data_IF_504984941351
#
_entry.id   IF_504984941351
#
_cell.length_a   1.000
_cell.length_b   1.000
_cell.length_c   1.000
_cell.angle_alpha   90.00
_cell.angle_beta   90.00
_cell.angle_gamma   90.00
#
_symmetry.space_group_name_H-M   'P 1'
#
loop_
_entity.id
_entity.type
_entity.pdbx_description
1 polymer ?
#
# COMPACT_ATOMS: atom_id res chain seq x y z
N UNK A 1 -60.02 -17.90 -26.40
CA UNK A 1 -59.62 -16.63 -26.02
C UNK A 1 -58.22 -16.95 -25.77
N UNK A 2 -57.11 -16.65 -26.75
CA UNK A 2 -55.37 -17.10 -25.75
C UNK A 2 -55.77 -15.52 -25.00
N UNK A 3 -55.25 -16.13 -23.65
CA UNK A 3 -54.70 -14.99 -22.76
C UNK A 3 -53.71 -14.33 -23.07
N UNK A 4 -54.03 -13.36 -23.71
CA UNK A 4 -52.55 -12.32 -23.96
C UNK A 4 -51.32 -12.35 -22.82
N UNK A 5 -50.77 -12.66 -23.44
CA UNK A 5 -49.06 -12.23 -22.39
C UNK A 5 -48.68 -11.27 -21.86
N UNK A 6 -48.40 -11.56 -20.34
CA UNK A 6 -48.24 -9.93 -20.04
C UNK A 6 -46.53 -9.30 -21.08
N UNK A 7 -45.78 -10.13 -21.16
CA UNK A 7 -45.00 -9.73 -22.05
C UNK A 7 -45.38 -9.27 -23.53
N UNK A 8 -46.31 -9.36 -24.05
CA UNK A 8 -46.88 -9.02 -25.49
C UNK A 8 -47.28 -7.27 -25.49
N UNK A 9 -47.68 -7.56 -23.82
CA UNK A 9 -48.22 -6.30 -23.47
C UNK A 9 -47.46 -5.71 -23.62
N UNK A 10 -46.32 -5.91 -22.88
CA UNK A 10 -45.23 -4.63 -22.43
C UNK A 10 -44.03 -4.29 -24.00
N UNK A 11 -44.72 -5.41 -24.79
CA UNK A 11 -43.40 -5.31 -25.85
C UNK A 11 -44.64 -4.14 -26.93
N UNK A 12 -45.82 -4.35 -26.79
CA UNK A 12 -46.68 -3.12 -27.26
C UNK A 12 -46.48 -1.86 -26.89
N UNK A 13 -45.78 -1.84 -25.37
CA UNK A 13 -45.80 -0.80 -25.03
C UNK A 13 -44.35 0.01 -24.92
N UNK A 14 -43.52 -1.26 -25.73
CA UNK A 14 -41.93 -0.70 -26.30
C UNK A 14 -41.93 -0.14 -27.74
N UNK A 15 -43.03 -0.58 -28.41
CA UNK A 15 -43.42 -0.56 -29.65
C UNK A 15 -44.34 1.29 -29.71
N UNK A 16 -44.95 1.35 -29.06
CA UNK A 16 -45.66 2.54 -28.57
C UNK A 16 -47.31 2.40 -29.00
N UNK A 17 -47.67 1.23 -29.39
CA UNK A 17 -48.92 1.04 -29.80
C UNK A 17 -49.73 1.10 -28.48
N UNK A 18 -49.34 1.00 -27.41
CA UNK A 18 -49.64 1.26 -26.09
C UNK A 18 -48.98 2.18 -25.36
N UNK A 19 -49.60 2.81 -24.29
CA UNK A 19 -49.21 4.05 -23.73
C UNK A 19 -48.83 3.56 -21.99
N UNK A 20 -49.89 2.56 -21.62
CA UNK A 20 -49.37 2.31 -20.10
C UNK A 20 -49.86 0.76 -20.07
N UNK A 21 -49.36 -0.08 -19.05
CA UNK A 21 -50.72 -1.42 -18.88
C UNK A 21 -51.23 -0.95 -18.59
N UNK A 22 -52.29 -2.59 -18.58
CA UNK A 22 -53.80 -2.06 -17.98
C UNK A 22 -53.78 -1.99 -16.59
N UNK A 23 -54.92 -0.73 -16.51
CA UNK A 23 -55.42 -0.28 -15.01
C UNK A 23 -55.23 -1.40 -13.87
N UNK A 24 -54.71 -1.49 -12.71
CA UNK A 24 -54.25 -2.39 -11.60
C UNK A 24 -54.09 -3.70 -11.86
N UNK A 25 -53.15 -3.54 -13.13
CA UNK A 25 -52.24 -4.97 -13.17
C UNK A 25 -51.20 -5.14 -12.32
N UNK A 26 -50.46 -4.37 -11.69
CA UNK A 26 -49.77 -4.11 -10.34
C UNK A 26 -49.98 -4.31 -9.47
N UNK A 27 -51.64 -3.67 -9.17
CA UNK A 27 -51.90 -3.79 -8.06
C UNK A 27 -52.68 -5.34 -7.93
N UNK A 28 -52.93 -6.08 -8.86
CA UNK A 28 -53.29 -7.46 -8.39
C UNK A 28 -52.60 -8.43 -8.51
N UNK A 29 -51.15 -8.22 -8.90
CA UNK A 29 -49.59 -9.03 -8.82
C UNK A 29 -49.49 -9.12 -7.57
N UNK A 30 -49.93 -10.04 -6.85
CA UNK A 30 -49.78 -9.78 -5.26
C UNK A 30 -48.75 -10.70 -4.86
N UNK A 31 -48.17 -11.64 -5.89
CA UNK A 31 -46.96 -12.43 -6.10
C UNK A 31 -45.85 -12.82 -6.83
N UNK A 32 -46.09 -11.19 -7.54
CA UNK A 32 -44.79 -10.29 -8.38
C UNK A 32 -44.54 -11.27 -10.04
N UNK A 33 -45.73 -11.86 -10.09
CA UNK A 33 -44.99 -13.33 -11.30
C UNK A 33 -45.35 -12.16 -12.44
N UNK A 34 -46.57 -11.02 -12.55
CA UNK A 34 -46.31 -10.61 -13.62
C UNK A 34 -44.78 -9.39 -13.77
N UNK A 35 -44.60 -8.64 -12.86
CA UNK A 35 -43.43 -8.11 -12.48
C UNK A 35 -41.79 -8.50 -12.98
N UNK A 36 -41.77 -9.84 -12.09
CA UNK A 36 -40.73 -10.78 -12.91
C UNK A 36 -40.96 -10.88 -14.19
N UNK A 37 -41.80 -11.11 -14.84
CA UNK A 37 -41.78 -11.83 -16.00
C UNK A 37 -41.42 -10.81 -17.22
N UNK A 38 -42.04 -9.43 -16.67
CA UNK A 38 -41.43 -8.58 -17.60
C UNK A 38 -40.63 -7.92 -17.37
N UNK A 39 -39.82 -8.20 -16.23
CA UNK A 39 -38.70 -7.82 -16.08
C UNK A 39 -37.39 -8.51 -16.29
N UNK A 40 -37.58 -9.88 -16.26
CA UNK A 40 -36.66 -10.66 -17.30
C UNK A 40 -37.02 -10.67 -18.80
N UNK A 41 -38.17 -9.94 -19.14
CA UNK A 41 -38.17 -9.68 -20.66
C UNK A 41 -37.39 -8.26 -21.20
N UNK A 42 -37.63 -7.24 -20.47
CA UNK A 42 -36.75 -6.32 -20.43
C UNK A 42 -35.06 -6.86 -20.26
N UNK A 43 -34.77 -7.63 -19.59
CA UNK A 43 -33.13 -8.08 -19.25
C UNK A 43 -32.81 -8.77 -20.32
N UNK A 44 -33.45 -9.96 -20.58
CA UNK A 44 -32.99 -11.32 -21.39
C UNK A 44 -33.06 -10.69 -22.81
N UNK A 45 -34.65 -10.33 -23.22
CA UNK A 45 -34.74 -10.53 -24.50
C UNK A 45 -34.73 -9.16 -25.34
N UNK A 46 -34.96 -8.00 -24.34
CA UNK A 46 -35.16 -6.93 -25.03
C UNK A 46 -33.14 -6.12 -24.87
N UNK A 47 -33.07 -6.38 -23.65
CA UNK A 47 -31.50 -5.50 -23.02
C UNK A 47 -30.29 -6.60 -23.89
N UNK A 48 -30.66 -7.92 -23.53
CA UNK A 48 -29.94 -9.14 -23.81
C UNK A 48 -28.39 -9.04 -23.06
N UNK A 49 -28.71 -8.18 -21.99
CA UNK A 49 -27.72 -8.09 -20.73
C UNK A 49 -27.23 -9.22 -19.84
N UNK A 50 -25.95 -9.07 -19.73
CA UNK A 50 -25.14 -10.39 -18.78
C UNK A 50 -25.02 -9.77 -17.51
N UNK A 51 -24.29 -10.59 -16.31
CA UNK A 51 -24.71 -9.68 -15.20
C UNK A 51 -23.73 -8.41 -14.83
N UNK A 52 -22.88 -8.11 -15.07
CA UNK A 52 -21.76 -7.08 -15.33
C UNK A 52 -22.84 -5.87 -16.22
N UNK A 53 -23.02 -6.03 -17.26
CA UNK A 53 -24.28 -4.99 -17.37
C UNK A 53 -25.60 -4.88 -16.96
N UNK A 54 -25.82 -5.69 -15.97
CA UNK A 54 -26.78 -5.28 -15.03
C UNK A 54 -26.30 -4.42 -13.94
N UNK A 55 -25.29 -4.70 -13.44
CA UNK A 55 -24.57 -4.28 -12.15
C UNK A 55 -23.98 -2.75 -12.80
N UNK A 56 -23.56 -2.75 -14.26
CA UNK A 56 -23.39 -1.03 -14.46
C UNK A 56 -24.25 -0.15 -14.69
N UNK A 57 -25.39 -0.78 -15.30
CA UNK A 57 -26.37 0.08 -16.03
C UNK A 57 -27.83 0.17 -15.52
N UNK A 58 -28.12 -0.95 -14.65
CA UNK A 58 -29.33 -1.28 -13.75
C UNK A 58 -29.50 0.27 -12.53
N UNK A 59 -30.75 0.79 -13.49
CA UNK A 59 -30.96 2.16 -12.42
C UNK A 59 -32.13 2.54 -12.52
N UNK A 60 -32.99 3.35 -11.47
CA UNK A 60 -34.06 4.26 -11.72
C UNK A 60 -34.64 5.20 -13.10
N UNK A 61 -33.64 5.61 -13.96
CA UNK A 61 -33.32 6.41 -14.88
C UNK A 61 -33.65 5.24 -16.25
N UNK A 62 -32.83 4.29 -16.01
CA UNK A 62 -33.33 3.35 -17.14
C UNK A 62 -34.81 2.60 -17.24
N UNK A 63 -34.97 2.12 -15.48
CA UNK A 63 -36.13 1.08 -15.38
C UNK A 63 -37.32 2.03 -16.07
N UNK A 64 -37.28 3.74 -16.16
CA UNK A 64 -38.22 4.34 -16.09
C UNK A 64 -38.44 4.71 -17.74
N UNK A 65 -37.13 4.65 -18.41
CA UNK A 65 -37.06 4.76 -20.12
C UNK A 65 -37.83 3.61 -20.50
N UNK A 66 -37.59 2.26 -19.79
CA UNK A 66 -38.07 1.59 -20.47
C UNK A 66 -39.49 1.05 -19.96
N UNK A 67 -40.17 1.90 -19.50
CA UNK A 67 -41.65 1.93 -19.47
C UNK A 67 -42.62 1.35 -18.15
N UNK A 68 -41.21 0.94 -17.00
CA UNK A 68 -41.24 0.36 -16.17
C UNK A 68 -41.50 0.86 -14.91
N UNK A 69 -41.22 2.40 -14.93
CA UNK A 69 -41.20 2.78 -13.67
C UNK A 69 -42.90 2.85 -13.07
N UNK A 70 -43.67 2.55 -13.29
CA UNK A 70 -45.20 2.31 -12.16
C UNK A 70 -44.71 0.67 -11.60
N UNK A 71 -44.30 0.00 -12.13
CA UNK A 71 -44.02 -1.29 -11.39
C UNK A 71 -42.64 -1.21 -10.36
N UNK A 72 -42.38 -0.74 -10.95
CA UNK A 72 -40.79 -0.23 -9.91
C UNK A 72 -41.56 0.84 -8.69
N UNK A 73 -42.58 1.66 -8.95
CA UNK A 73 -42.88 2.14 -7.52
C UNK A 73 -44.05 1.92 -7.28
N UNK A 74 -44.81 0.90 -7.59
CA UNK A 74 -46.13 0.18 -6.53
C UNK A 74 -45.16 -0.79 -6.10
N UNK A 75 -44.73 -1.95 -6.74
CA UNK A 75 -44.47 -3.47 -6.13
C UNK A 75 -43.06 -3.06 -5.58
N UNK A 76 -42.14 -2.35 -5.98
CA UNK A 76 -40.36 -2.53 -5.48
C UNK A 76 -40.41 -1.29 -4.71
N UNK A 77 -41.23 -0.47 -4.11
CA UNK A 77 -41.53 0.91 -3.39
C UNK A 77 -39.93 2.19 -4.11
N UNK A 78 -39.91 1.92 -5.04
CA UNK A 78 -38.83 2.46 -6.34
C UNK A 78 -37.26 2.20 -5.91
N UNK A 79 -37.28 1.20 -5.47
CA UNK A 79 -36.03 0.34 -5.38
C UNK A 79 -35.44 -0.39 -6.97
N UNK A 80 -34.72 0.23 -7.66
CA UNK A 80 -33.60 -0.75 -8.70
C UNK A 80 -33.13 -2.45 -7.74
N UNK A 81 -32.90 -2.17 -6.76
CA UNK A 81 -32.07 -3.79 -5.98
C UNK A 81 -33.44 -4.47 -5.86
N UNK A 82 -33.92 -3.69 -5.11
CA UNK A 82 -35.44 -5.11 -4.67
C UNK A 82 -36.03 -5.75 -5.77
N UNK A 83 -36.34 -4.87 -7.02
CA UNK A 83 -36.79 -5.40 -8.17
C UNK A 83 -35.94 -6.37 -8.69
N UNK A 84 -34.37 -6.15 -8.69
CA UNK A 84 -33.90 -7.13 -9.47
C UNK A 84 -33.43 -8.40 -8.34
N UNK A 85 -33.68 -8.33 -7.08
CA UNK A 85 -33.38 -9.62 -6.44
C UNK A 85 -34.23 -10.16 -5.78
N UNK A 86 -35.76 -9.85 -6.04
CA UNK A 86 -37.07 -10.44 -6.37
C UNK A 86 -37.17 -11.09 -7.93
N UNK A 87 -36.38 -10.78 -8.84
CA UNK A 87 -36.27 -11.69 -10.05
C UNK A 87 -35.09 -13.00 -9.80
N UNK A 88 -33.58 -12.22 -9.19
CA UNK A 88 -32.72 -13.13 -9.40
C UNK A 88 -32.30 -13.20 -7.91
N UNK A 89 -33.03 -13.66 -6.73
CA UNK A 89 -32.28 -13.92 -5.22
C UNK A 89 -31.62 -14.40 -5.21
N UNK A 90 -30.15 -13.50 -4.51
CA UNK A 90 -29.44 -13.47 -3.85
C UNK A 90 -28.12 -13.61 -4.93
N UNK A 91 -28.28 -13.09 -6.01
CA UNK A 91 -27.40 -13.17 -7.15
C UNK A 91 -26.44 -12.38 -7.16
N UNK A 92 -26.98 -10.98 -6.56
CA UNK A 92 -26.22 -9.42 -6.36
C UNK A 92 -26.11 -9.06 -5.24
N UNK A 93 -25.47 -8.54 -4.87
CA UNK A 93 -25.01 -7.69 -3.46
C UNK A 93 -25.63 -5.96 -4.19
N UNK A 94 -26.59 -5.58 -3.20
CA UNK A 94 -26.98 -4.06 -3.15
C UNK A 94 -25.52 -3.23 -3.86
N UNK A 95 -24.53 -3.16 -2.94
CA UNK A 95 -22.99 -2.26 -3.25
C UNK A 95 -22.74 -2.43 -5.03
N UNK A 96 -22.64 -3.61 -5.31
CA UNK A 96 -22.28 -4.20 -6.63
C UNK A 96 -22.65 -3.25 -7.55
N UNK A 97 -23.80 -2.49 -7.25
CA UNK A 97 -24.52 -1.53 -8.11
C UNK A 97 -24.16 -0.07 -8.36
N UNK A 98 -24.11 0.83 -9.66
CA UNK A 98 -23.90 1.83 -9.70
C UNK A 98 -24.18 2.62 -8.07
N UNK A 99 -23.56 3.74 -7.62
CA UNK A 99 -24.15 4.54 -6.43
C UNK A 99 -25.28 5.43 -6.71
N UNK A 100 -25.92 5.47 -8.11
CA UNK A 100 -27.40 5.97 -8.05
C UNK A 100 -28.33 4.94 -8.19
N UNK A 101 -28.27 3.99 -8.43
CA UNK A 101 -29.29 2.70 -7.93
C UNK A 101 -29.25 2.16 -6.87
N UNK A 102 -28.41 2.20 -5.81
CA UNK A 102 -28.08 2.08 -4.15
C UNK A 102 -29.06 2.93 -3.64
N UNK A 103 -30.33 2.96 -2.60
CA UNK A 103 -31.06 3.53 -1.96
C UNK A 103 -30.30 4.75 -0.67
N UNK A 104 -30.83 5.63 -0.85
CA UNK A 104 -29.76 6.46 0.15
C UNK A 104 -29.52 5.94 1.80
N UNK A 105 -30.37 5.11 1.80
CA UNK A 105 -30.64 5.01 3.44
C UNK A 105 -30.35 3.60 3.67
N UNK A 106 -29.80 2.77 2.48
CA UNK A 106 -29.30 1.39 2.22
C UNK A 106 -28.10 1.57 3.22
N UNK A 107 -26.98 2.47 3.14
CA UNK A 107 -25.21 2.46 3.56
C UNK A 107 -25.70 2.85 5.31
N UNK A 108 -25.61 1.73 5.65
CA UNK A 108 -24.92 1.72 7.12
C UNK A 108 -23.38 1.59 7.48
N UNK A 109 -22.75 2.07 8.63
CA UNK A 109 -21.71 1.39 8.63
C UNK A 109 -20.99 0.05 8.93
N UNK A 110 -22.02 -0.69 9.43
CA UNK A 110 -21.87 -2.52 9.02
C UNK A 110 -21.72 -2.89 7.59
N UNK A 111 -22.72 -2.26 7.08
CA UNK A 111 -22.43 -2.55 5.34
C UNK A 111 -21.64 -2.34 4.69
N UNK A 112 -21.04 -1.02 4.75
CA UNK A 112 -19.62 -0.59 4.68
C UNK A 112 -18.75 -0.84 4.88
N UNK A 113 -18.86 -1.67 5.98
CA UNK A 113 -17.46 -3.09 6.55
C UNK A 113 -17.96 -4.22 5.67
N UNK A 114 -18.96 -4.67 5.38
CA UNK A 114 -19.25 -5.85 4.57
C UNK A 114 -19.17 -6.00 3.85
N UNK A 115 -19.18 -4.87 2.65
CA UNK A 115 -19.30 -4.42 1.24
C UNK A 115 -17.75 -4.52 1.19
N UNK A 116 -16.74 -3.90 2.19
CA UNK A 116 -15.09 -3.61 2.03
C UNK A 116 -14.85 -5.41 1.99
N UNK A 117 -15.63 -6.39 3.26
CA UNK A 117 -14.69 -7.15 3.56
C UNK A 117 -14.98 -8.29 2.44
N UNK A 118 -16.17 -8.32 1.77
CA UNK A 118 -16.15 -8.80 0.35
C UNK A 118 -15.64 -8.56 -0.29
N UNK A 119 -15.52 -7.48 -0.80
CA UNK A 119 -14.48 -6.76 -1.93
C UNK A 119 -13.23 -7.32 -1.70
N UNK A 120 -12.58 -6.92 -0.65
CA UNK A 120 -11.23 -7.55 -0.44
C UNK A 120 -11.17 -9.43 -0.54
N UNK A 121 -11.65 -9.98 0.06
CA UNK A 121 -11.83 -11.61 0.46
C UNK A 121 -12.56 -12.20 -0.82
N UNK A 122 -13.44 -11.92 -0.96
CA UNK A 122 -14.53 -12.59 -2.10
C UNK A 122 -14.09 -12.20 -3.59
N UNK A 123 -14.42 -10.86 -3.98
CA UNK A 123 -14.45 -10.21 -5.13
C UNK A 123 -12.82 -10.04 -5.80
N UNK A 124 -12.01 -9.96 -5.05
CA UNK A 124 -10.78 -9.36 -5.48
C UNK A 124 -9.35 -10.60 -5.22
N UNK A 125 -10.14 -11.06 -4.27
CA UNK A 125 -8.94 -12.38 -3.03
C UNK A 125 -7.34 -11.65 -2.39
N UNK A 126 -7.82 -10.58 -2.45
CA UNK A 126 -6.39 -9.93 -2.30
C UNK A 126 -5.50 -10.29 -0.78
N UNK A 127 -3.94 -10.65 -1.20
CA UNK A 127 -3.23 -10.86 0.19
C UNK A 127 -2.86 -9.73 0.61
N UNK A 128 -2.46 -9.70 1.54
CA UNK A 128 -2.05 -8.77 2.33
C UNK A 128 -1.21 -7.40 1.67
N UNK A 129 -0.24 -8.12 1.20
CA UNK A 129 0.94 -7.52 0.24
C UNK A 129 -0.14 -6.62 -0.89
N UNK A 130 -0.98 -7.62 -1.37
CA UNK A 130 -1.66 -6.94 -2.83
C UNK A 130 -2.61 -6.20 -2.27
N UNK A 131 -3.22 -5.94 -1.14
CA UNK A 131 -3.92 -5.14 -0.69
C UNK A 131 -3.44 -4.15 -0.21
N UNK A 132 -2.02 -3.78 0.25
CA UNK A 132 -0.98 -2.82 0.64
C UNK A 132 -0.99 -1.52 -0.78
N UNK A 133 -0.66 -2.57 -1.66
CA UNK A 133 -1.02 -1.90 -2.90
C UNK A 133 -1.48 -0.81 -3.39
N UNK A 134 -2.67 -1.65 -3.50
CA UNK A 134 -3.92 -1.14 -4.52
C UNK A 134 -4.76 -0.17 -3.41
N UNK A 135 -4.98 -0.86 -2.19
CA UNK A 135 -5.95 0.23 -1.15
C UNK A 135 -5.55 1.38 -1.18
N UNK A 136 -6.63 2.65 -1.24
CA UNK A 136 -6.43 3.98 -1.91
C UNK A 136 -7.94 4.26 -1.70
N UNK A 137 -8.34 5.39 -1.55
CA UNK A 137 -9.22 6.33 -1.80
C UNK A 137 -9.74 6.05 -3.29
N UNK A 138 -9.05 6.22 -4.12
CA UNK A 138 -9.47 5.59 -5.69
C UNK A 138 -9.74 4.49 -5.82
N UNK A 139 -9.01 3.21 -4.91
CA UNK A 139 -9.67 1.76 -4.81
C UNK A 139 -10.97 1.72 -4.20
N UNK A 140 -11.43 2.28 -3.32
CA UNK A 140 -12.42 2.68 -3.02
C UNK A 140 -13.47 3.17 -3.58
N UNK A 141 -13.09 4.22 -4.20
CA UNK A 141 -14.25 4.67 -5.29
C UNK A 141 -14.52 3.94 -6.72
N UNK A 142 -13.49 3.36 -6.95
CA UNK A 142 -13.63 2.37 -8.02
C UNK A 142 -14.66 1.04 -7.95
N UNK A 143 -14.71 0.35 -6.57
CA UNK A 143 -15.28 -0.50 -5.91
C UNK A 143 -16.59 0.39 -5.36
N UNK A 144 -17.26 1.61 -5.82
CA UNK A 144 -18.43 1.59 -5.40
C UNK A 144 -18.39 1.88 -3.80
N UNK A 145 -17.06 2.02 -3.08
CA UNK A 145 -17.41 2.53 -1.35
C UNK A 145 -17.22 3.39 -1.18
N UNK A 146 -16.94 4.79 -2.26
CA UNK A 146 -16.71 6.29 -1.81
C UNK A 146 -18.12 6.58 -0.68
N UNK A 147 -19.47 6.53 -0.68
CA UNK A 147 -20.24 7.07 -0.35
C UNK A 147 -19.92 6.70 1.44
N UNK A 148 -20.14 4.89 2.16
CA UNK A 148 -20.48 4.91 3.22
C UNK A 148 -18.45 5.23 3.76
N UNK A 149 -17.89 5.11 3.10
CA UNK A 149 -16.49 5.69 3.00
C UNK A 149 -16.16 7.14 3.82
N UNK A 150 -16.89 8.38 3.20
CA UNK A 150 -17.14 9.26 3.24
C UNK A 150 -17.85 9.83 4.50
N UNK A 151 -18.87 8.87 4.85
CA UNK A 151 -19.75 9.19 5.86
C UNK A 151 -19.30 8.82 6.95
N UNK A 152 -19.07 7.51 6.84
CA UNK A 152 -18.65 6.96 8.40
C UNK A 152 -17.37 6.80 8.82
N UNK A 153 -16.02 6.95 8.27
CA UNK A 153 -14.75 7.31 8.37
C UNK A 153 -13.73 8.48 8.12
N UNK A 154 -14.72 9.95 7.44
CA UNK A 154 -14.19 11.36 7.31
C UNK A 154 -13.39 10.77 6.08
N UNK A 155 -13.41 10.41 4.79
CA UNK A 155 -12.32 9.89 3.99
C UNK A 155 -11.36 9.80 4.44
N UNK A 156 -10.84 8.84 5.16
CA UNK A 156 -9.76 8.56 5.63
C UNK A 156 -9.80 6.69 5.46
N UNK A 157 -8.82 6.44 3.98
CA UNK A 157 -8.90 4.89 3.76
C UNK A 157 -8.10 4.25 5.35
N UNK A 158 -7.55 4.48 6.02
CA UNK A 158 -6.59 4.10 6.87
C UNK A 158 -7.89 3.90 8.34
N UNK A 159 -9.07 4.83 8.46
CA UNK A 159 -10.03 4.66 9.39
C UNK A 159 -10.70 3.43 9.09
N UNK A 160 -11.81 3.46 7.53
CA UNK A 160 -12.03 2.62 7.14
C UNK A 160 -11.39 0.88 7.51
N UNK A 161 -10.34 0.51 6.74
CA UNK A 161 -9.50 -0.68 7.14
C UNK A 161 -9.06 -1.21 8.10
N UNK A 162 -8.97 -0.48 9.14
CA UNK A 162 -8.33 -0.60 10.76
C UNK A 162 -10.09 -0.85 11.39
N UNK A 163 -11.24 -0.12 11.12
CA UNK A 163 -12.29 -0.76 11.57
C UNK A 163 -12.59 -1.71 11.17
N UNK A 164 -12.23 -2.34 10.12
CA UNK A 164 -12.16 -3.77 9.30
C UNK A 164 -11.66 -4.62 9.76
N UNK A 165 -10.13 -4.15 10.13
CA UNK A 165 -9.21 -4.83 10.55
C UNK A 165 -8.40 -4.24 11.83
N UNK A 166 -8.84 -4.41 13.07
CA UNK A 166 -8.39 -3.57 13.84
C UNK A 166 -7.06 -4.11 14.32
N UNK A 167 -6.08 -2.95 14.30
CA UNK A 167 -4.61 -3.10 14.55
C UNK A 167 -3.70 -3.66 14.11
N UNK A 168 -4.46 -4.41 12.33
CA UNK A 168 -3.78 -5.36 11.70
C UNK A 168 -2.93 -4.12 10.82
N UNK A 169 -2.90 -3.02 10.43
CA UNK A 169 -2.35 -2.44 9.72
C UNK A 169 -2.10 -0.93 10.31
N UNK A 170 -0.62 -0.61 10.22
CA UNK A 170 -0.38 0.72 10.49
C UNK A 170 -0.91 1.54 9.86
N UNK A 171 -0.53 3.11 9.47
CA UNK A 171 -1.65 3.81 8.72
C UNK A 171 -0.62 4.12 7.68
N UNK A 172 1.06 4.61 7.88
CA UNK A 172 2.29 4.04 7.23
C UNK A 172 2.71 2.86 6.20
N UNK A 173 1.96 2.24 6.42
CA UNK A 173 1.75 0.84 5.81
C UNK A 173 0.92 1.18 4.17
N UNK A 174 -0.01 1.79 4.29
CA UNK A 174 -0.74 2.05 3.08
C UNK A 174 -0.04 2.87 2.11
N UNK A 175 -0.73 2.94 0.94
CA UNK A 175 0.17 3.45 0.05
C UNK A 175 0.48 5.09 -0.35
N UNK A 176 -0.90 5.83 0.85
CA UNK A 176 -0.62 7.03 0.98
C UNK A 176 -1.33 7.05 2.60
N UNK A 177 -0.30 8.37 2.64
CA UNK A 177 -1.23 8.66 4.25
C UNK A 177 -1.40 10.41 3.79
N UNK A 178 -1.82 10.63 4.94
CA UNK A 178 -2.97 12.30 5.11
C UNK A 178 -1.76 13.56 4.78
N UNK A 179 -1.85 14.24 4.49
CA UNK A 179 -1.15 15.36 4.36
C UNK A 179 -1.11 16.03 5.59
N UNK A 180 0.48 16.34 5.81
CA UNK A 180 1.35 16.23 7.09
C UNK A 180 1.22 14.92 7.87
N UNK A 181 0.80 14.37 7.64
CA UNK A 181 0.32 13.11 8.90
C UNK A 181 2.19 12.53 9.25
N UNK A 182 3.45 12.86 8.75
CA UNK A 182 4.60 13.00 9.18
C UNK A 182 5.62 14.08 10.33
N UNK A 183 4.90 14.01 11.44
CA UNK A 183 5.81 14.06 12.65
C UNK A 183 7.20 13.10 12.82
N UNK A 184 8.55 13.99 13.48
CA UNK A 184 9.47 13.34 13.78
C UNK A 184 9.40 11.85 14.34
N UNK A 185 8.63 12.21 15.29
CA UNK A 185 7.75 10.81 16.15
C UNK A 185 7.65 9.43 15.30
N UNK A 186 6.43 10.08 14.50
CA UNK A 186 5.88 9.23 13.73
C UNK A 186 6.76 8.37 12.70
N UNK A 187 7.98 9.11 12.26
CA UNK A 187 8.71 8.54 11.90
C UNK A 187 9.83 7.88 12.22
N UNK A 188 10.29 8.10 13.23
CA UNK A 188 11.01 7.44 13.84
C UNK A 188 10.59 5.76 14.49
N UNK A 189 8.99 6.35 15.26
CA UNK A 189 7.88 4.86 15.36
C UNK A 189 8.30 4.02 14.36
N UNK A 190 7.73 4.15 12.78
CA UNK A 190 7.67 3.78 11.55
C UNK A 190 8.86 3.15 11.40
N UNK A 191 9.72 3.71 11.72
CA UNK A 191 11.46 3.36 11.78
C UNK A 191 11.41 2.22 12.47
N UNK A 192 11.14 2.73 13.69
CA UNK A 192 11.46 0.99 14.77
C UNK A 192 10.95 -0.06 14.40
N UNK A 193 9.48 0.51 14.16
CA UNK A 193 8.43 -1.36 13.58
C UNK A 193 8.55 -1.48 12.62
N UNK A 194 9.47 -0.98 11.61
CA UNK A 194 9.82 -1.56 10.38
C UNK A 194 11.55 -2.78 10.35
N UNK A 195 11.88 -2.34 11.22
CA UNK A 195 13.48 -3.13 12.00
C UNK A 195 13.41 -3.73 12.73
N UNK A 196 12.34 -3.61 13.97
CA UNK A 196 12.02 -4.63 14.96
C UNK A 196 11.14 -5.53 14.94
N UNK A 197 10.04 -5.07 14.33
CA UNK A 197 8.68 -6.04 14.28
C UNK A 197 8.75 -6.76 12.53
N UNK A 198 8.53 -5.70 11.75
CA UNK A 198 8.18 -6.27 10.40
C UNK A 198 9.18 -6.76 10.19
N UNK A 199 10.75 -6.88 9.52
CA UNK A 199 11.89 -7.26 9.07
C UNK A 199 12.71 -7.98 10.46
N UNK A 200 12.63 -7.89 11.51
CA UNK A 200 13.10 -8.44 12.97
C UNK A 200 14.66 -8.20 11.95
N UNK A 201 15.13 -7.51 12.01
CA UNK A 201 16.79 -7.31 11.60
C UNK A 201 17.50 -7.22 12.65
N UNK A 202 18.68 -8.34 12.74
CA UNK A 202 20.00 -8.37 13.65
C UNK A 202 20.81 -6.82 13.32
N UNK A 203 21.18 -6.16 14.18
CA UNK A 203 22.43 -4.73 14.15
C UNK A 203 22.98 -5.49 12.66
N UNK A 204 23.45 -6.51 12.51
CA UNK A 204 24.72 -7.11 11.27
C UNK A 204 23.76 -6.95 10.03
N UNK A 205 22.41 -7.44 10.15
CA UNK A 205 21.98 -7.37 8.78
C UNK A 205 21.54 -5.63 8.38
N UNK A 206 20.51 -5.38 9.14
CA UNK A 206 20.48 -3.89 9.60
C UNK A 206 21.81 -3.02 8.88
N UNK A 207 22.98 -3.16 9.11
CA UNK A 207 24.29 -2.10 8.42
C UNK A 207 24.35 -2.41 6.62
N UNK A 208 23.93 -4.30 6.63
CA UNK A 208 23.69 -4.36 5.02
C UNK A 208 22.86 -3.74 4.17
N UNK A 209 21.44 -3.64 4.93
CA UNK A 209 20.41 -3.20 3.89
C UNK A 209 20.44 -1.33 4.23
N UNK A 210 20.51 -1.52 5.48
CA UNK A 210 20.07 0.21 5.27
C UNK A 210 20.50 0.96 4.87
N UNK A 211 19.81 2.12 3.80
CA UNK A 211 20.29 2.96 3.25
C UNK A 211 19.26 3.98 2.60
N UNK A 212 19.63 4.77 1.85
CA UNK A 212 18.18 5.74 1.21
C UNK A 212 17.62 4.35 0.37
N UNK A 213 17.66 3.80 0.01
CA UNK A 213 17.19 2.70 -1.17
C UNK A 213 16.04 1.96 -0.22
N UNK A 214 16.34 0.98 0.79
CA UNK A 214 15.62 0.42 1.71
C UNK A 214 14.12 1.53 2.59
N UNK A 215 15.09 2.86 2.76
CA UNK A 215 13.97 3.76 3.63
C UNK A 215 13.02 3.88 2.84
N UNK A 216 12.71 4.05 1.12
CA UNK A 216 12.26 4.33 -0.07
C UNK A 216 11.09 2.87 -0.38
N UNK A 217 11.80 1.29 -0.37
CA UNK A 217 11.50 0.28 -0.47
C UNK A 217 10.21 0.56 0.87
N UNK A 218 10.80 0.59 2.00
CA UNK A 218 9.61 0.84 3.10
C UNK A 218 8.92 1.81 3.76
N UNK A 219 8.51 2.78 2.72
CA UNK A 219 7.75 4.47 2.66
C UNK A 219 8.04 5.07 3.84
N UNK A 220 9.24 4.78 4.34
CA UNK A 220 10.02 6.03 4.96
C UNK A 220 10.93 6.96 4.29
N UNK A 221 10.61 7.10 2.71
CA UNK A 221 11.76 8.42 2.21
C UNK A 221 11.00 9.69 2.19
N UNK A 222 9.91 9.72 2.48
CA UNK A 222 9.39 10.91 3.12
C UNK A 222 9.56 11.89 4.42
N UNK A 223 9.15 11.18 5.31
CA UNK A 223 9.73 11.52 6.77
C UNK A 223 11.50 11.78 6.92
N UNK A 224 11.77 10.85 5.90
CA UNK A 224 13.30 11.16 5.97
C UNK A 224 13.90 12.49 5.06
N UNK A 225 13.30 12.92 3.75
CA UNK A 225 13.34 14.51 3.31
C UNK A 225 12.86 15.29 4.24
N UNK A 226 11.97 15.56 4.87
CA UNK A 226 10.95 16.07 5.59
C UNK A 226 12.17 16.52 7.20
N UNK A 227 12.47 15.42 8.08
CA UNK A 227 13.32 16.29 8.98
C UNK A 227 14.62 15.41 9.44
N UNK A 228 15.20 15.18 8.52
CA UNK A 228 16.09 14.50 8.71
C UNK A 228 17.58 15.01 7.18
N UNK A 229 16.95 15.34 6.17
CA UNK A 229 17.87 16.54 5.16
C UNK A 229 18.22 14.90 3.76
N UNK A 230 17.48 14.24 3.85
CA UNK A 230 17.70 12.87 3.24
C UNK A 230 18.79 12.23 3.87
N UNK A 231 19.32 12.35 4.73
CA UNK A 231 20.73 11.54 5.58
C UNK A 231 19.71 10.21 6.41
N UNK A 232 20.10 9.04 5.79
CA UNK A 232 19.77 7.59 6.36
C UNK A 232 19.98 7.79 7.73
N UNK A 233 21.54 8.29 8.00
CA UNK A 233 22.40 8.27 9.13
C UNK A 233 21.73 9.02 10.21
N UNK A 234 21.74 10.58 9.67
CA UNK A 234 20.44 11.42 11.02
C UNK A 234 19.52 10.62 11.32
N UNK A 235 18.89 9.90 10.47
CA UNK A 235 17.37 9.28 10.72
C UNK A 235 18.02 8.34 11.71
N UNK A 236 18.34 7.27 11.60
CA UNK A 236 18.75 5.93 12.06
C UNK A 236 19.56 6.55 13.77
N UNK A 237 20.65 7.58 13.76
CA UNK A 237 21.18 8.13 15.20
C UNK A 237 19.86 8.39 15.99
N UNK A 238 18.85 9.28 14.89
CA UNK A 238 17.57 9.88 16.16
C UNK A 238 16.78 8.63 16.54
N UNK A 239 16.91 7.30 15.86
CA UNK A 239 16.11 6.36 16.94
C UNK A 239 17.11 5.70 17.53
N UNK A 240 18.72 5.77 17.46
CA UNK A 240 19.55 4.80 18.43
C UNK A 240 20.54 5.97 18.74
N UNK A 241 20.39 6.95 19.20
CA UNK A 241 21.35 7.68 19.44
C UNK A 241 22.74 7.60 19.75
N UNK A 242 24.15 7.48 19.25
CA UNK A 242 25.19 6.66 19.27
C UNK A 242 25.51 5.55 19.23
N UNK A 243 24.63 4.38 18.68
CA UNK A 243 24.71 3.41 18.67
C UNK A 243 25.61 2.93 17.41
N UNK A 244 25.19 3.84 16.59
CA UNK A 244 25.63 3.61 15.31
C UNK A 244 26.58 4.60 15.13
N UNK A 245 27.83 3.98 13.96
CA UNK A 245 28.55 5.45 13.31
C UNK A 245 28.56 5.73 12.06
N UNK A 246 28.43 6.74 11.25
CA UNK A 246 28.28 6.94 9.63
C UNK A 246 28.87 5.88 9.03
N UNK A 247 29.94 5.91 9.36
CA UNK A 247 30.85 4.35 8.49
C UNK A 247 30.70 3.32 8.32
N UNK A 248 29.70 2.88 9.49
CA UNK A 248 29.02 1.28 9.90
C UNK A 248 28.35 1.13 8.50
N UNK A 249 27.30 1.81 8.11
CA UNK A 249 26.13 2.46 6.99
C UNK A 249 26.62 1.59 5.69
N UNK A 250 25.97 0.92 5.17
CA UNK A 250 26.35 0.50 3.50
C UNK A 250 26.34 2.13 2.44
N UNK A 251 26.27 2.91 2.43
CA UNK A 251 26.03 4.08 1.81
C UNK A 251 26.95 5.61 3.29
N UNK A 252 27.60 6.20 3.13
CA UNK A 252 28.23 7.50 3.35
C UNK A 252 27.84 8.41 2.78
N UNK A 253 27.53 9.78 2.89
CA UNK A 253 27.16 10.97 2.11
C UNK A 253 28.65 11.48 1.32
N UNK A 254 27.91 11.69 0.17
CA UNK A 254 29.03 12.27 -1.08
C UNK A 254 29.81 13.35 0.07
N UNK A 255 31.31 13.40 -0.16
CA UNK A 255 32.02 14.17 1.12
C UNK A 255 32.00 13.83 2.34
N UNK A 256 31.42 12.61 2.45
CA UNK A 256 32.14 12.36 4.11
C UNK A 256 33.33 11.89 4.40
N UNK A 257 34.21 11.06 3.45
CA UNK A 257 35.60 11.35 4.20
C UNK A 257 36.60 12.03 3.47
N UNK A 258 36.82 13.04 4.85
CA UNK A 258 38.03 13.75 5.15
C UNK A 258 39.12 13.00 5.49
N UNK A 259 40.56 13.61 5.61
CA UNK A 259 41.40 13.28 6.11
C UNK A 259 41.70 12.42 7.24
N UNK A 260 41.24 13.28 8.49
CA UNK A 260 40.97 13.00 9.58
C UNK A 260 40.12 11.85 9.86
N UNK A 261 39.14 11.82 9.20
CA UNK A 261 37.92 10.89 9.47
C UNK A 261 38.21 9.65 8.79
N UNK A 262 39.38 9.54 8.05
CA UNK A 262 40.26 8.27 6.95
C UNK A 262 40.81 7.51 8.67
N UNK A 263 41.26 8.56 8.93
CA UNK A 263 42.53 8.36 10.25
C UNK A 263 41.73 7.65 11.57
N UNK A 264 40.23 8.66 11.69
CA UNK A 264 39.68 7.96 12.99
C UNK A 264 38.53 6.47 12.66
N UNK A 265 38.11 6.18 11.52
CA UNK A 265 37.63 4.89 11.42
C UNK A 265 39.22 3.80 11.33
N UNK A 266 39.93 4.13 10.88
CA UNK A 266 41.22 3.50 10.79
C UNK A 266 41.23 3.04 12.29
N UNK A 267 42.15 3.97 13.19
CA UNK A 267 42.16 3.70 14.65
C UNK A 267 41.24 3.11 15.06
N UNK A 268 39.79 3.29 14.90
CA UNK A 268 38.20 2.80 15.65
C UNK A 268 38.50 0.90 15.04
N UNK A 269 39.13 0.72 13.83
CA UNK A 269 38.91 0.01 13.46
C UNK A 269 40.08 -1.27 14.36
N UNK A 270 41.27 -0.57 14.28
CA UNK A 270 42.12 -1.45 14.74
C UNK A 270 41.83 -1.61 16.38
N UNK A 271 41.51 -0.72 17.77
CA UNK A 271 41.63 -0.08 18.52
C UNK A 271 40.29 -0.50 19.07
N UNK A 272 39.27 -1.05 18.48
CA UNK A 272 38.34 -1.04 19.00
C UNK A 272 36.99 -2.26 18.57
N UNK A 273 37.26 -2.34 17.19
CA UNK A 273 36.41 -2.92 16.13
C UNK A 273 37.44 -4.68 16.29
N UNK A 274 38.75 -4.86 16.16
CA UNK A 274 39.42 -5.73 16.22
C UNK A 274 39.93 -5.88 17.03
N UNK A 275 40.16 -4.84 17.97
CA UNK A 275 41.08 -5.01 18.93
C UNK A 275 42.64 -5.28 18.99
N UNK A 276 42.83 -5.38 17.68
CA UNK A 276 44.61 -5.64 16.80
C UNK A 276 45.71 -5.03 18.46
N UNK A 277 46.75 -6.42 18.54
CA UNK A 277 47.94 -6.07 18.97
C UNK A 277 49.08 -5.25 17.65
N UNK A 278 50.29 -4.58 18.32
CA UNK A 278 50.87 -4.14 17.03
C UNK A 278 50.94 -5.24 15.94
N UNK A 279 51.66 -6.42 16.69
CA UNK A 279 52.30 -7.70 15.76
C UNK A 279 50.97 -8.31 15.44
N UNK A 280 50.09 -8.47 15.24
CA UNK A 280 48.87 -8.57 15.13
C UNK A 280 48.17 -7.88 13.88
N UNK A 281 48.62 -6.86 13.66
CA UNK A 281 48.12 -5.76 12.83
C UNK A 281 49.20 -5.78 11.60
N UNK A 282 50.29 -5.94 11.80
CA UNK A 282 51.79 -6.25 11.24
C UNK A 282 51.29 -7.31 10.22
N UNK A 283 50.84 -8.16 10.92
CA UNK A 283 50.18 -9.58 9.93
C UNK A 283 49.07 -9.50 9.27
N UNK A 284 47.67 -8.88 9.17
CA UNK A 284 46.55 -8.51 8.90
C UNK A 284 46.81 -7.24 8.01
N UNK A 285 47.38 -6.03 8.11
CA UNK A 285 47.42 -5.14 7.64
C UNK A 285 47.43 -5.29 6.01
N UNK A 286 46.49 -5.14 4.85
CA UNK A 286 46.76 -5.18 3.56
C UNK A 286 45.86 -4.58 2.96
N UNK A 287 45.86 -4.63 1.37
CA UNK A 287 44.96 -3.59 0.85
C UNK A 287 43.32 -4.73 0.91
N UNK A 288 43.31 -6.00 0.49
CA UNK A 288 41.98 -6.82 0.87
C UNK A 288 41.48 -6.58 2.73
N UNK A 289 42.45 -6.32 3.82
CA UNK A 289 41.77 -5.53 4.78
C UNK A 289 41.21 -4.44 5.21
N UNK A 290 41.97 -3.27 4.40
CA UNK A 290 41.18 -2.32 4.22
C UNK A 290 40.04 -2.33 3.10
N UNK A 291 39.86 -3.05 2.11
CA UNK A 291 38.39 -3.36 1.40
C UNK A 291 37.45 -3.47 2.33
N UNK A 292 37.87 -4.93 3.53
CA UNK A 292 37.16 -5.30 4.05
C UNK A 292 36.69 -4.41 4.88
N UNK A 293 36.93 -3.44 5.79
CA UNK A 293 37.42 -2.43 6.68
C UNK A 293 36.30 -1.27 6.25
N UNK A 294 36.19 -1.41 4.97
CA UNK A 294 35.34 -0.19 4.15
C UNK A 294 36.41 1.23 4.03
N UNK A 295 38.06 1.39 4.10
CA UNK A 295 38.44 2.64 3.93
C UNK A 295 39.26 2.26 2.61
N UNK A 296 38.85 2.07 1.71
CA UNK A 296 39.47 1.70 -0.16
C UNK A 296 38.67 3.30 -0.39
N UNK A 297 37.88 3.85 -0.35
CA UNK A 297 37.39 5.14 -0.53
C UNK A 297 38.79 6.63 0.04
N UNK A 298 38.56 6.47 1.37
CA UNK A 298 39.36 7.69 1.96
C UNK A 298 41.20 6.89 1.40
N UNK A 299 41.21 6.07 1.45
CA UNK A 299 42.55 5.40 1.40
C UNK A 299 43.03 6.47 0.12
N UNK A 300 42.66 5.95 -1.18
CA UNK A 300 42.21 6.29 -2.48
C UNK A 300 42.55 7.91 -2.78
N UNK A 301 41.62 8.50 -2.23
CA UNK A 301 41.19 10.19 -1.86
C UNK A 301 42.56 11.12 -1.60
N UNK A 302 43.33 10.21 0.24
CA UNK A 302 43.91 11.81 0.60
C UNK A 302 45.32 10.86 0.38
N UNK A 303 45.77 9.47 0.74
CA UNK A 303 46.90 8.58 0.25
C UNK A 303 47.27 8.24 -1.03
N UNK A 304 46.30 7.72 -2.60
CA UNK A 304 46.59 7.97 -3.75
C UNK A 304 46.85 6.27 -3.63
N UNK A 305 45.94 5.55 -3.11
CA UNK A 305 46.45 4.44 -2.46
C UNK A 305 47.60 3.52 -1.69
N UNK A 306 48.73 4.32 -1.59
CA UNK A 306 49.58 3.96 -0.48
C UNK A 306 49.25 3.60 0.62
N UNK A 307 48.94 2.70 1.14
CA UNK A 307 48.24 1.79 2.26
C UNK A 307 49.42 2.37 3.38
N UNK A 308 50.64 2.00 3.00
CA UNK A 308 51.73 2.53 3.96
C UNK A 308 52.01 3.83 4.56
N UNK A 309 51.90 4.82 3.83
CA UNK A 309 51.64 6.44 4.05
C UNK A 309 50.58 6.82 5.09
N UNK A 310 49.06 5.99 4.86
CA UNK A 310 47.82 6.23 5.79
C UNK A 310 48.42 5.51 6.98
N UNK A 311 48.97 3.78 7.00
CA UNK A 311 49.44 4.00 8.33
C UNK A 311 50.49 4.93 8.92
N UNK A 312 51.55 4.90 8.46
CA UNK A 312 52.39 6.43 8.59
C UNK A 312 51.74 7.38 9.26
N UNK A 313 50.88 7.93 9.07
CA UNK A 313 49.93 9.41 9.22
C UNK A 313 49.19 8.57 10.81
N UNK A 314 49.03 7.89 11.12
CA UNK A 314 48.10 7.29 12.46
C UNK A 314 48.68 6.73 13.31
N UNK A 315 50.04 5.81 13.25
CA UNK A 315 51.05 4.97 13.83
C UNK A 315 52.47 4.91 13.33
N UNK A 316 53.25 6.39 13.51
CA UNK A 316 54.86 6.10 12.98
C UNK A 316 55.24 5.23 13.17
N UNK A 317 55.75 4.72 14.44
CA UNK A 317 57.04 3.75 15.19
C UNK A 317 55.69 2.68 14.39
N UNK A 318 55.12 1.97 13.78
CA UNK A 318 54.63 0.78 13.98
C UNK A 318 55.35 0.73 12.37
N UNK A 319 55.46 1.91 11.66
CA UNK A 319 55.27 2.15 10.03
C UNK A 319 57.15 2.38 10.05
N UNK A 320 57.79 2.06 10.98
CA UNK A 320 59.23 2.28 10.99
C UNK A 320 59.28 0.69 11.22
N UNK A 321 59.01 -0.12 12.29
CA UNK A 321 59.39 -1.62 12.38
C UNK A 321 58.88 -2.08 10.99
N UNK A 322 57.51 -1.95 10.30
CA UNK A 322 57.60 -2.64 9.06
C UNK A 322 58.54 -2.44 8.19
N UNK A 323 59.32 -1.13 8.00
CA UNK A 323 60.28 -0.90 7.23
C UNK A 323 61.52 -1.79 7.27
N UNK A 324 62.01 -2.00 8.43
CA UNK A 324 62.67 -2.54 9.34
C UNK A 324 62.52 -4.35 8.47
N UNK A 325 61.26 -4.72 8.91
CA UNK A 325 61.61 -6.16 8.44
C UNK A 325 61.16 -6.43 7.14
N UNK A 326 60.73 -5.93 6.34
CA UNK A 326 61.19 -5.40 4.85
C UNK A 326 62.52 -5.58 4.79
N UNK A 327 63.33 -4.75 5.25
CA UNK A 327 65.05 -4.71 5.25
C UNK A 327 65.49 -6.16 5.35
N UNK A 328 64.90 -6.89 6.37
CA UNK A 328 65.46 -8.10 6.98
C UNK A 328 64.95 -9.90 6.05
N UNK A 329 64.01 -9.46 4.96
CA UNK A 329 63.45 -10.81 4.61
C UNK A 329 64.74 -10.59 3.34
N UNK A 330 65.34 -9.66 2.95
CA UNK A 330 66.02 -9.40 1.38
C UNK A 330 67.58 -9.80 1.98
N UNK A 331 67.95 -10.25 2.79
CA UNK A 331 69.70 -10.74 3.12
C UNK A 331 69.79 -11.98 3.37
#
# INVERSE_FOLDING_TARGET
MQRIRIEEIYQEILDGKRKIFPPNTWNEDIKHELSKRVTRYLIEDVLNWRGEDIKEQWNKKLIKKYKLGGVLGIVYQASPYTMLNDLYPGRFKEWEFQQSSVSSNFWTKEQGLEALRWTIEEKEKLTTEQLLQVYSKKWLIKNQLERPFRVYWGSSPYAMLNDLYPGRFKEWELKEVPVNFWTKEQGLEALRWTIEEKEKLTTEQLLQVYGKRWLNENGLLTPLRKHWNSSPYAMLNGLYPGRFREWELKEVPLNFWTKEQGLEVLRWTIEEKERLTPEQLLQVYSERWLIKNRLSTPLQKHWRGNRYAMLKALYPEIYRTMQKMKNVEHV
#
